data_IF_775165060624
#
_entry.id   IF_775165060624
#
_cell.length_a   1.000
_cell.length_b   1.000
_cell.length_c   1.000
_cell.angle_alpha   90.00
_cell.angle_beta   90.00
_cell.angle_gamma   90.00
#
_symmetry.space_group_name_H-M   'P 1'
#
loop_
_entity.id
_entity.type
_entity.pdbx_description
1 polymer ?
#
# COMPACT_ATOMS: atom_id res chain seq x y z
N UNK A 1 8.74 -34.50 -27.39
CA UNK A 1 9.32 -35.17 -26.58
C UNK A 1 10.37 -35.51 -26.87
N UNK A 2 10.87 -36.46 -28.08
CA UNK A 2 12.38 -36.65 -28.10
C UNK A 2 13.50 -35.48 -28.52
N UNK A 3 12.90 -33.82 -28.62
CA UNK A 3 13.57 -32.47 -28.80
C UNK A 3 13.52 -32.04 -27.40
N UNK A 4 12.89 -32.27 -26.78
CA UNK A 4 12.49 -32.03 -25.08
C UNK A 4 13.64 -32.66 -24.06
N UNK A 5 13.75 -33.91 -24.43
CA UNK A 5 14.74 -34.84 -23.76
C UNK A 5 16.22 -34.54 -23.73
N UNK A 6 16.70 -34.56 -24.95
CA UNK A 6 17.72 -33.97 -25.65
C UNK A 6 18.03 -32.74 -25.42
N UNK A 7 17.40 -31.82 -25.41
CA UNK A 7 17.93 -30.44 -24.74
C UNK A 7 17.73 -30.42 -23.07
N UNK A 8 17.12 -31.14 -22.25
CA UNK A 8 17.20 -31.63 -20.95
C UNK A 8 18.79 -31.87 -20.78
N UNK A 9 19.24 -32.86 -21.29
CA UNK A 9 20.45 -33.72 -21.52
C UNK A 9 21.73 -32.73 -21.88
N UNK A 10 21.49 -31.72 -22.60
CA UNK A 10 22.33 -31.37 -23.29
C UNK A 10 22.68 -29.82 -22.15
N UNK A 11 21.81 -28.94 -21.23
CA UNK A 11 21.55 -28.38 -20.27
C UNK A 11 21.87 -28.81 -18.74
N UNK A 12 21.63 -30.18 -18.99
CA UNK A 12 23.00 -30.83 -17.50
C UNK A 12 23.97 -31.55 -17.85
N UNK A 13 24.37 -31.23 -19.43
CA UNK A 13 25.73 -31.90 -19.66
C UNK A 13 26.42 -29.97 -20.02
N UNK A 14 26.06 -29.28 -20.15
CA UNK A 14 26.56 -28.02 -20.25
C UNK A 14 27.14 -27.61 -18.54
N UNK A 15 25.98 -27.66 -17.49
CA UNK A 15 25.78 -27.81 -16.15
C UNK A 15 27.19 -28.26 -15.33
N UNK A 16 26.85 -29.40 -15.87
CA UNK A 16 28.06 -30.30 -15.58
C UNK A 16 29.71 -29.87 -16.10
N UNK A 17 29.53 -29.32 -16.99
CA UNK A 17 30.73 -29.23 -18.16
C UNK A 17 31.24 -27.83 -17.95
N UNK A 18 30.38 -27.02 -17.57
CA UNK A 18 30.75 -25.18 -16.76
C UNK A 18 31.74 -25.41 -15.94
N UNK A 19 33.00 -24.97 -16.14
CA UNK A 19 33.42 -24.06 -14.91
C UNK A 19 33.11 -23.63 -14.61
N UNK A 20 32.75 -22.62 -13.48
CA UNK A 20 31.59 -21.48 -13.15
C UNK A 20 31.98 -20.49 -13.91
N UNK A 21 33.37 -19.93 -14.03
CA UNK A 21 33.99 -18.60 -14.76
C UNK A 21 34.13 -18.64 -16.02
N UNK A 22 33.91 -20.07 -17.03
CA UNK A 22 34.55 -19.85 -18.09
C UNK A 22 33.39 -18.90 -19.03
N UNK A 23 34.24 -17.90 -19.76
CA UNK A 23 33.05 -16.51 -20.47
C UNK A 23 33.15 -17.38 -21.65
N UNK A 24 33.25 -18.94 -22.17
CA UNK A 24 32.72 -18.88 -23.40
C UNK A 24 31.46 -19.82 -23.43
N UNK A 25 31.18 -20.63 -22.30
CA UNK A 25 30.42 -21.15 -21.91
C UNK A 25 29.12 -20.43 -21.44
N UNK A 26 29.44 -18.90 -20.62
CA UNK A 26 28.60 -18.19 -20.77
C UNK A 26 28.16 -17.51 -21.68
N UNK A 27 28.84 -17.16 -22.49
CA UNK A 27 28.78 -16.62 -24.02
C UNK A 27 27.83 -17.33 -25.08
N UNK A 28 27.97 -18.89 -25.09
CA UNK A 28 26.55 -20.11 -25.29
C UNK A 28 25.87 -20.24 -24.85
N UNK A 29 25.56 -20.02 -23.21
CA UNK A 29 24.25 -20.25 -22.91
C UNK A 29 23.62 -18.65 -22.86
N UNK A 30 24.15 -17.37 -22.98
CA UNK A 30 23.69 -16.15 -23.13
C UNK A 30 23.14 -16.35 -24.77
N UNK A 31 23.79 -16.58 -25.27
CA UNK A 31 23.02 -16.87 -27.36
C UNK A 31 22.19 -17.96 -27.39
N UNK A 32 22.23 -19.06 -26.15
CA UNK A 32 20.89 -20.26 -26.72
C UNK A 32 19.74 -19.69 -25.30
N UNK A 33 20.05 -18.67 -24.62
CA UNK A 33 18.90 -18.07 -24.52
C UNK A 33 18.12 -16.65 -25.20
N UNK A 34 19.32 -15.77 -26.06
CA UNK A 34 18.66 -14.84 -26.93
C UNK A 34 18.23 -15.48 -28.14
N UNK A 35 18.49 -17.21 -28.56
CA UNK A 35 17.74 -17.03 -29.69
C UNK A 35 16.64 -17.90 -29.42
N UNK A 36 16.65 -18.60 -27.86
CA UNK A 36 15.15 -18.95 -27.25
C UNK A 36 14.17 -18.47 -27.03
N UNK A 37 14.38 -16.91 -27.41
CA UNK A 37 13.10 -15.91 -27.11
C UNK A 37 11.81 -16.43 -27.25
N UNK A 38 11.59 -17.22 -28.39
CA UNK A 38 10.47 -17.81 -29.08
C UNK A 38 9.86 -18.60 -27.76
N UNK A 39 11.21 -19.66 -27.60
CA UNK A 39 11.04 -20.87 -26.74
C UNK A 39 10.83 -20.65 -25.48
N UNK A 40 11.12 -19.24 -24.73
CA UNK A 40 10.47 -18.71 -23.55
C UNK A 40 9.24 -18.59 -23.48
N UNK A 41 8.68 -17.93 -24.28
CA UNK A 41 7.26 -17.71 -24.73
C UNK A 41 6.63 -18.57 -25.07
N UNK A 42 7.11 -20.03 -25.59
CA UNK A 42 5.96 -21.36 -25.36
C UNK A 42 5.84 -22.28 -24.33
N UNK A 43 4.85 -21.65 -23.75
CA UNK A 43 4.66 -22.78 -22.34
C UNK A 43 5.26 -22.82 -21.48
N UNK A 44 5.41 -22.25 -20.72
CA UNK A 44 6.15 -22.17 -19.41
C UNK A 44 6.92 -23.33 -19.04
N UNK A 45 7.41 -23.75 -19.49
CA UNK A 45 8.09 -25.04 -19.66
C UNK A 45 9.31 -25.59 -18.74
N UNK A 46 9.23 -26.65 -18.28
CA UNK A 46 10.41 -27.38 -16.99
C UNK A 46 11.78 -26.95 -17.51
N UNK A 47 12.17 -27.21 -18.57
CA UNK A 47 13.21 -26.95 -19.63
C UNK A 47 13.66 -25.43 -19.30
N UNK A 48 12.45 -24.10 -19.51
CA UNK A 48 13.40 -22.81 -19.00
C UNK A 48 13.49 -22.52 -18.03
N UNK A 49 12.70 -23.66 -17.08
CA UNK A 49 12.89 -23.23 -15.72
C UNK A 49 14.66 -23.81 -14.71
N UNK A 50 14.62 -25.07 -15.76
CA UNK A 50 16.13 -25.45 -15.21
C UNK A 50 17.39 -24.88 -16.01
N UNK A 51 16.80 -24.27 -16.88
CA UNK A 51 18.21 -23.03 -17.46
C UNK A 51 18.36 -22.19 -17.00
N UNK A 52 16.80 -21.93 -16.44
CA UNK A 52 17.03 -20.29 -15.76
C UNK A 52 17.57 -20.80 -14.17
N UNK A 53 17.43 -21.89 -13.51
CA UNK A 53 18.12 -22.15 -12.28
C UNK A 53 19.47 -22.23 -12.26
N UNK A 54 19.93 -23.16 -13.45
CA UNK A 54 21.18 -23.09 -13.88
C UNK A 54 22.06 -21.68 -13.85
N UNK A 55 21.52 -20.85 -14.89
CA UNK A 55 22.26 -19.47 -14.65
C UNK A 55 22.29 -18.79 -13.41
N UNK A 56 20.99 -18.95 -12.79
CA UNK A 56 20.97 -18.86 -11.09
C UNK A 56 21.40 -19.33 -10.33
N UNK A 57 22.46 -20.26 -10.72
CA UNK A 57 23.71 -21.02 -9.78
C UNK A 57 25.25 -20.74 -9.79
N UNK A 58 25.16 -20.94 -11.32
CA UNK A 58 26.46 -19.92 -12.02
C UNK A 58 26.72 -18.18 -11.86
N UNK A 59 27.86 -18.65 -10.65
CA UNK A 59 28.32 -17.64 -9.82
C UNK A 59 28.54 -16.23 -10.72
N UNK A 60 29.15 -15.08 -10.03
CA UNK A 60 28.49 -13.57 -10.46
C UNK A 60 29.76 -13.29 -11.29
N UNK A 61 29.50 -13.80 -12.20
CA UNK A 61 31.12 -13.60 -13.21
C UNK A 61 30.82 -12.04 -14.02
N UNK A 62 31.38 -10.83 -13.27
CA UNK A 62 31.41 -9.74 -14.13
C UNK A 62 31.39 -9.34 -15.58
N UNK A 63 31.78 -10.12 -16.14
CA UNK A 63 32.04 -10.57 -17.82
C UNK A 63 31.00 -11.00 -18.37
N UNK A 64 30.14 -11.88 -17.70
CA UNK A 64 28.50 -12.65 -18.16
C UNK A 64 27.55 -11.43 -17.73
N UNK A 65 27.51 -11.31 -16.53
CA UNK A 65 26.47 -9.81 -16.39
C UNK A 65 26.93 -8.63 -17.36
N UNK A 66 28.29 -7.83 -18.09
CA UNK A 66 28.30 -6.93 -18.65
C UNK A 66 27.35 -7.12 -19.56
N UNK A 67 27.59 -8.15 -20.42
CA UNK A 67 27.21 -8.14 -22.19
C UNK A 67 25.94 -8.57 -22.51
N UNK A 68 25.02 -9.79 -21.54
CA UNK A 68 23.89 -10.48 -21.19
C UNK A 68 22.99 -9.93 -21.05
N UNK A 69 22.78 -8.40 -19.79
CA UNK A 69 22.08 -8.32 -18.81
C UNK A 69 20.68 -7.95 -19.49
N UNK A 70 20.53 -6.81 -20.68
CA UNK A 70 18.97 -6.89 -20.57
C UNK A 70 17.74 -8.36 -21.05
N UNK A 71 18.17 -9.34 -21.70
CA UNK A 71 17.60 -10.20 -22.25
C UNK A 71 17.97 -11.25 -20.96
N UNK A 72 18.41 -10.99 -19.96
CA UNK A 72 18.24 -12.14 -18.66
C UNK A 72 17.41 -11.89 -17.94
N UNK A 73 17.66 -10.00 -17.96
CA UNK A 73 16.82 -9.64 -17.09
C UNK A 73 15.52 -9.91 -17.52
N UNK A 74 15.08 -9.58 -18.73
CA UNK A 74 13.75 -10.09 -19.35
C UNK A 74 13.41 -11.36 -18.66
N UNK A 75 14.36 -12.26 -18.99
CA UNK A 75 13.77 -13.84 -19.02
C UNK A 75 13.52 -14.25 -17.65
N UNK A 76 14.60 -13.73 -16.72
CA UNK A 76 14.56 -14.01 -15.57
C UNK A 76 12.62 -13.49 -14.78
N UNK A 77 12.33 -12.04 -15.50
CA UNK A 77 11.37 -11.37 -14.84
C UNK A 77 10.12 -12.33 -15.38
N UNK A 78 10.07 -13.11 -16.43
CA UNK A 78 9.39 -13.44 -17.27
C UNK A 78 8.40 -14.95 -16.05
N UNK A 79 9.80 -15.19 -15.64
CA UNK A 79 9.36 -16.64 -14.97
C UNK A 79 8.76 -16.02 -13.33
N UNK A 80 8.55 -14.73 -13.30
CA UNK A 80 7.70 -14.34 -11.87
C UNK A 80 6.45 -15.22 -11.95
N UNK A 81 5.94 -14.90 -13.75
CA UNK A 81 4.13 -15.47 -13.60
C UNK A 81 4.09 -16.87 -13.01
N UNK A 82 5.26 -17.70 -13.05
CA UNK A 82 5.11 -19.06 -13.01
C UNK A 82 5.18 -19.31 -11.53
N UNK A 83 5.60 -18.71 -10.83
CA UNK A 83 5.31 -18.46 -9.38
C UNK A 83 6.35 -19.45 -8.86
N UNK A 84 7.74 -20.35 -9.53
CA UNK A 84 8.80 -21.02 -8.99
C UNK A 84 10.06 -20.31 -8.49
N UNK A 85 9.65 -19.29 -7.59
CA UNK A 85 11.08 -18.40 -7.30
C UNK A 85 11.68 -18.69 -6.26
N UNK A 86 12.63 -19.27 -6.24
CA UNK A 86 13.51 -19.96 -5.03
C UNK A 86 14.40 -18.26 -4.91
N UNK A 87 14.78 -18.20 -3.88
CA UNK A 87 15.70 -17.28 -3.34
C UNK A 87 16.51 -16.73 -3.83
N UNK A 88 17.32 -17.50 -4.36
CA UNK A 88 18.80 -17.56 -5.21
C UNK A 88 18.11 -16.48 -6.59
N UNK A 89 16.90 -17.03 -7.58
CA UNK A 89 16.68 -16.52 -8.21
C UNK A 89 16.36 -15.06 -7.73
N UNK A 90 15.85 -14.54 -7.29
CA UNK A 90 15.34 -13.37 -6.25
C UNK A 90 16.92 -12.59 -6.61
N UNK A 91 17.61 -12.78 -5.92
CA UNK A 91 18.81 -12.41 -5.55
C UNK A 91 19.22 -11.89 -6.94
N UNK A 92 19.57 -12.38 -7.59
CA UNK A 92 20.27 -12.33 -8.68
C UNK A 92 19.53 -11.17 -9.74
N UNK A 93 18.16 -11.58 -10.28
CA UNK A 93 17.34 -10.61 -10.33
C UNK A 93 17.68 -9.12 -9.96
N UNK A 94 17.40 -8.88 -8.96
CA UNK A 94 17.30 -7.69 -7.84
C UNK A 94 18.81 -7.11 -8.30
N UNK A 95 20.35 -8.08 -7.86
CA UNK A 95 21.39 -7.46 -8.43
C UNK A 95 21.91 -7.02 -9.37
N UNK A 96 21.53 -7.99 -10.77
CA UNK A 96 21.39 -7.14 -11.98
C UNK A 96 20.82 -6.21 -12.47
N UNK A 97 19.36 -5.63 -11.99
CA UNK A 97 19.09 -4.44 -11.87
C UNK A 97 19.91 -3.65 -11.04
N UNK A 98 20.07 -3.48 -10.27
CA UNK A 98 20.96 -2.90 -9.26
C UNK A 98 22.06 -2.23 -10.02
N UNK A 99 23.02 -3.66 -10.43
CA UNK A 99 24.33 -3.04 -11.90
C UNK A 99 23.68 -2.56 -12.62
N UNK A 100 22.64 -2.51 -13.19
CA UNK A 100 22.22 -2.19 -14.58
C UNK A 100 21.57 -0.55 -14.33
N UNK A 101 21.37 0.15 -13.07
CA UNK A 101 21.07 1.52 -12.71
C UNK A 101 19.24 1.20 -12.73
N UNK A 102 18.84 0.03 -12.62
CA UNK A 102 17.71 -0.31 -12.77
C UNK A 102 17.12 -1.21 -14.06
N UNK A 103 15.59 -1.72 -13.99
CA UNK A 103 14.73 -2.47 -14.88
C UNK A 103 14.45 -1.64 -16.04
N UNK A 104 14.27 -2.37 -17.22
CA UNK A 104 14.13 -1.89 -18.69
C UNK A 104 12.59 -1.94 -18.86
N UNK A 105 11.78 -1.77 -19.45
CA UNK A 105 10.34 -1.96 -19.52
C UNK A 105 9.70 -3.08 -20.29
N UNK A 106 10.69 -3.73 -20.76
CA UNK A 106 10.37 -5.07 -21.13
C UNK A 106 10.29 -5.78 -19.78
N UNK A 107 11.19 -5.95 -19.27
CA UNK A 107 11.12 -6.77 -18.03
C UNK A 107 10.27 -6.25 -17.29
N UNK A 108 9.79 -4.73 -16.47
CA UNK A 108 8.60 -4.72 -16.28
C UNK A 108 7.55 -5.11 -16.47
N UNK A 109 7.48 -5.31 -17.67
CA UNK A 109 5.86 -5.64 -18.41
C UNK A 109 6.02 -7.30 -18.05
N UNK A 110 6.90 -8.17 -17.74
CA UNK A 110 7.18 -9.30 -17.02
C UNK A 110 6.86 -9.53 -15.90
N UNK A 111 7.31 -8.58 -14.97
CA UNK A 111 7.04 -8.60 -13.48
C UNK A 111 5.66 -7.98 -13.42
N UNK A 112 5.23 -7.49 -13.93
CA UNK A 112 3.56 -6.68 -14.39
C UNK A 112 2.68 -7.94 -14.19
N UNK A 113 2.91 -9.30 -15.19
CA UNK A 113 2.38 -10.38 -15.27
C UNK A 113 2.15 -11.20 -14.38
N UNK A 114 3.61 -10.98 -13.30
CA UNK A 114 3.27 -11.55 -11.73
C UNK A 114 2.19 -11.05 -10.79
N UNK A 115 1.92 -10.27 -11.11
CA UNK A 115 0.96 -9.25 -10.36
C UNK A 115 -0.69 -9.89 -10.54
N UNK A 116 -0.24 -10.37 -11.89
CA UNK A 116 -2.01 -10.56 -12.27
C UNK A 116 -2.02 -12.18 -11.80
N UNK A 117 -1.08 -12.67 -11.07
CA UNK A 117 -0.79 -14.51 -10.95
C UNK A 117 -1.82 -14.34 -9.48
N UNK A 118 -2.46 -15.75 -9.75
CA UNK A 118 -3.86 -16.16 -8.56
C UNK A 118 -3.24 -16.05 -7.24
N UNK A 119 -1.96 -16.83 -7.15
CA UNK A 119 -1.08 -17.08 -6.21
C UNK A 119 -0.58 -15.96 -5.38
N UNK A 120 -0.90 -15.81 -4.28
CA UNK A 120 -0.46 -14.86 -3.11
C UNK A 120 1.19 -14.58 -2.72
N UNK A 121 1.34 -15.47 -3.09
CA UNK A 121 3.12 -15.93 -2.55
C UNK A 121 4.07 -15.40 -3.88
N UNK A 122 3.50 -15.13 -5.04
CA UNK A 122 4.04 -15.33 -6.13
C UNK A 122 3.83 -13.29 -5.98
N UNK A 123 2.28 -13.03 -6.16
CA UNK A 123 2.26 -11.81 -6.50
C UNK A 123 2.90 -10.98 -5.15
N UNK A 124 2.93 -11.43 -4.07
CA UNK A 124 3.71 -10.54 -3.02
C UNK A 124 5.64 -10.42 -3.16
N UNK A 125 6.10 -11.91 -4.19
CA UNK A 125 6.85 -11.78 -4.35
C UNK A 125 7.52 -11.13 -5.40
N UNK A 126 6.27 -10.81 -6.17
CA UNK A 126 6.81 -9.58 -7.68
C UNK A 126 6.22 -8.19 -6.55
N UNK A 127 5.61 -8.48 -6.31
CA UNK A 127 5.58 -6.40 -5.41
C UNK A 127 7.14 -6.24 -4.77
N UNK A 128 7.34 -7.25 -4.10
CA UNK A 128 8.83 -7.11 -3.18
C UNK A 128 10.12 -6.64 -4.23
N UNK A 129 10.17 -8.18 -5.09
CA UNK A 129 11.29 -7.27 -6.27
C UNK A 129 10.81 -5.91 -7.09
N UNK A 130 9.38 -5.49 -7.55
CA UNK A 130 9.33 -4.30 -8.21
C UNK A 130 9.88 -3.40 -7.42
N UNK A 131 9.42 -3.12 -5.96
CA UNK A 131 9.67 -2.21 -5.20
C UNK A 131 11.19 -1.98 -4.76
N UNK A 132 12.26 -2.82 -4.85
CA UNK A 132 13.65 -3.11 -5.03
C UNK A 132 14.10 -2.80 -6.26
N UNK A 133 13.71 -3.19 -7.07
CA UNK A 133 14.42 -2.90 -8.51
C UNK A 133 14.50 -1.30 -8.42
N UNK A 134 15.55 -0.28 -9.02
CA UNK A 134 15.36 0.76 -9.65
C UNK A 134 14.67 0.74 -10.81
N UNK A 135 13.89 2.13 -10.98
CA UNK A 135 13.04 1.94 -12.61
C UNK A 135 14.06 2.85 -13.45
N UNK A 136 14.68 2.40 -14.67
CA UNK A 136 15.11 3.32 -15.43
C UNK A 136 14.63 4.12 -16.15
N UNK A 137 13.57 3.79 -16.70
CA UNK A 137 11.98 4.69 -17.15
C UNK A 137 11.34 4.09 -15.69
N UNK A 138 10.98 5.16 -14.49
CA UNK A 138 10.09 5.50 -14.18
C UNK A 138 8.36 5.96 -14.33
N UNK A 139 8.80 6.51 -15.15
CA UNK A 139 7.14 7.06 -16.06
C UNK A 139 6.80 5.85 -17.12
N UNK A 140 7.46 5.06 -17.39
CA UNK A 140 6.64 3.88 -18.20
C UNK A 140 6.36 3.08 -17.39
N UNK A 141 7.11 2.25 -15.92
CA UNK A 141 6.96 1.74 -15.00
C UNK A 141 5.24 2.25 -14.44
N UNK A 142 5.17 3.85 -14.57
CA UNK A 142 4.29 4.26 -13.85
C UNK A 142 3.15 3.93 -14.71
N UNK A 143 2.92 4.23 -16.06
CA UNK A 143 2.19 3.86 -17.00
C UNK A 143 1.27 2.86 -16.96
N UNK A 144 2.05 1.24 -16.83
CA UNK A 144 2.10 0.25 -16.95
C UNK A 144 0.71 -0.70 -15.87
N UNK A 145 1.53 0.18 -14.66
CA UNK A 145 0.84 0.62 -12.74
C UNK A 145 -0.54 1.03 -12.91
N UNK A 146 -1.33 2.14 -14.23
CA UNK A 146 -2.30 2.94 -13.91
C UNK A 146 -2.91 2.26 -15.35
N UNK A 147 -2.49 1.88 -16.35
CA UNK A 147 -3.21 0.70 -17.52
C UNK A 147 -3.65 -0.75 -16.77
N UNK A 148 -2.92 -1.21 -15.71
CA UNK A 148 -3.55 -2.33 -15.26
C UNK A 148 -4.49 -1.78 -14.49
N UNK A 149 -4.85 -0.73 -13.29
CA UNK A 149 -5.95 -0.24 -12.40
C UNK A 149 -6.99 -0.11 -13.17
N UNK A 150 -7.03 0.80 -14.19
CA UNK A 150 -8.01 1.14 -14.75
C UNK A 150 -8.14 0.42 -16.18
N UNK A 151 -7.94 -1.11 -16.50
CA UNK A 151 -8.40 -1.35 -17.37
C UNK A 151 -9.35 -2.94 -16.71
N UNK A 152 -9.34 -4.05 -17.47
CA UNK A 152 -10.45 -4.94 -16.71
C UNK A 152 -9.78 -6.07 -16.32
N UNK A 153 -9.45 -5.75 -15.19
CA UNK A 153 -7.89 -6.47 -14.42
C UNK A 153 -8.87 -7.47 -12.95
N UNK A 154 -8.47 -8.23 -12.33
CA UNK A 154 -9.17 -9.31 -11.46
C UNK A 154 -8.26 -7.58 -9.80
N UNK A 155 -9.44 -7.84 -9.54
CA UNK A 155 -9.42 -7.06 -8.21
C UNK A 155 -7.84 -6.51 -7.36
N UNK A 156 -7.11 -8.13 -7.04
CA UNK A 156 -6.39 -8.50 -6.52
C UNK A 156 -4.70 -7.82 -7.35
N UNK A 157 -4.98 -8.09 -8.38
CA UNK A 157 -3.97 -7.65 -9.36
C UNK A 157 -4.14 -6.01 -9.11
N UNK A 158 -4.79 -5.18 -9.37
CA UNK A 158 -5.49 -3.83 -9.17
C UNK A 158 -4.81 -3.26 -7.57
N UNK A 159 -5.32 -3.99 -6.94
CA UNK A 159 -4.81 -3.75 -5.75
C UNK A 159 -3.14 -3.89 -5.45
N UNK A 160 -2.24 -4.61 -5.95
CA UNK A 160 -0.90 -4.85 -5.97
C UNK A 160 -0.64 -3.54 -6.67
N UNK A 161 -1.39 -3.38 -7.97
CA UNK A 161 -0.45 -2.47 -8.92
C UNK A 161 -0.60 -0.88 -7.90
N UNK A 162 -1.99 -0.76 -7.29
CA UNK A 162 -2.51 0.37 -6.37
C UNK A 162 -0.99 0.45 -4.98
N UNK A 163 -0.63 -0.31 -5.03
CA UNK A 163 0.47 -0.74 -3.97
C UNK A 163 1.85 -0.36 -4.08
N UNK A 164 2.18 -0.19 -5.29
CA UNK A 164 3.45 -0.47 -6.09
C UNK A 164 3.04 1.48 -6.65
N UNK A 165 1.95 1.97 -6.50
CA UNK A 165 2.36 3.03 -7.13
C UNK A 165 2.61 4.42 -5.62
N UNK A 166 3.99 4.46 -6.58
CA UNK A 166 4.57 5.34 -5.38
C UNK A 166 4.20 6.83 -5.92
N UNK A 167 3.57 7.69 -5.14
CA UNK A 167 2.70 8.77 -5.73
C UNK A 167 4.01 10.74 -5.01
N UNK A 168 4.25 9.97 -4.35
CA UNK A 168 5.87 10.67 -3.58
C UNK A 168 6.71 11.34 -4.81
N UNK A 169 6.85 10.51 -6.09
CA UNK A 169 7.73 10.60 -7.06
C UNK A 169 6.28 11.57 -8.20
N UNK A 170 5.33 11.38 -7.75
CA UNK A 170 4.03 12.25 -9.07
C UNK A 170 4.32 13.64 -8.48
N UNK A 171 4.02 14.28 -7.28
CA UNK A 171 3.85 15.24 -7.11
C UNK A 171 4.91 16.30 -7.95
N UNK A 172 6.33 16.04 -8.01
CA UNK A 172 7.51 16.62 -8.91
C UNK A 172 6.98 16.86 -10.27
N UNK A 173 6.04 16.34 -11.12
CA UNK A 173 5.84 16.23 -12.36
C UNK A 173 4.07 16.75 -12.46
N UNK A 174 3.85 17.85 -12.62
CA UNK A 174 3.05 18.32 -12.57
C UNK A 174 1.52 17.90 -13.38
N UNK A 175 2.11 17.86 -14.51
CA UNK A 175 1.10 17.14 -15.77
C UNK A 175 0.45 15.76 -15.65
N UNK A 176 1.19 14.72 -14.82
CA UNK A 176 0.74 13.60 -14.51
C UNK A 176 -0.10 13.20 -13.73
N UNK A 177 -0.12 14.31 -12.62
CA UNK A 177 -1.28 14.23 -11.34
C UNK A 177 -2.65 13.79 -11.50
N UNK A 178 -2.78 14.21 -12.51
CA UNK A 178 -4.65 14.63 -12.79
C UNK A 178 -4.75 13.12 -13.53
N UNK A 179 -4.44 12.42 -14.59
CA UNK A 179 -4.60 10.92 -14.52
C UNK A 179 -5.14 10.12 -13.46
N UNK A 180 -3.73 10.27 -12.63
CA UNK A 180 -3.20 9.17 -11.94
C UNK A 180 -4.09 9.19 -10.46
N UNK A 181 -4.92 10.55 -10.21
CA UNK A 181 -5.81 11.23 -9.52
C UNK A 181 -7.23 10.64 -9.66
N UNK A 182 -7.21 10.75 -11.03
CA UNK A 182 -8.70 10.42 -11.56
C UNK A 182 -8.91 9.24 -11.85
N UNK A 183 -8.11 8.16 -11.85
CA UNK A 183 -8.36 6.42 -12.28
C UNK A 183 -8.67 6.16 -10.56
N UNK A 184 -7.49 6.75 -9.81
CA UNK A 184 -8.19 6.19 -7.94
C UNK A 184 -8.76 7.00 -7.60
N UNK A 185 -9.27 7.81 -7.77
CA UNK A 185 -10.85 8.13 -7.55
C UNK A 185 -11.72 7.15 -8.17
N UNK A 186 -11.76 6.74 -9.30
CA UNK A 186 -12.83 6.17 -9.79
C UNK A 186 -12.66 4.87 -9.12
N UNK A 187 -11.90 3.94 -8.69
CA UNK A 187 -11.49 3.10 -7.97
C UNK A 187 -12.18 2.92 -6.60
N UNK A 188 -12.08 4.32 -6.01
CA UNK A 188 -12.28 4.28 -4.40
C UNK A 188 -14.04 4.87 -4.61
N UNK A 189 -14.06 5.37 -5.61
CA UNK A 189 -15.91 5.76 -5.31
C UNK A 189 -16.95 4.18 -6.45
N UNK A 190 -15.70 3.57 -7.35
CA UNK A 190 -17.19 2.66 -7.66
C UNK A 190 -17.43 1.78 -6.58
N UNK A 191 -18.86 1.78 -6.02
CA UNK A 191 -19.75 0.62 -5.29
C UNK A 191 -19.64 -0.51 -5.84
N UNK A 192 -19.42 -1.17 -7.47
CA UNK A 192 -19.17 -2.12 -7.68
C UNK A 192 -18.17 -2.95 -7.49
N UNK A 193 -17.19 -2.10 -6.98
CA UNK A 193 -15.77 -2.93 -6.61
C UNK A 193 -15.70 -3.53 -5.61
N UNK A 194 -14.45 -4.37 -5.26
CA UNK A 194 -14.48 -5.12 -3.34
C UNK A 194 -13.76 -3.87 -2.16
N UNK A 195 -14.21 -3.75 -1.36
CA UNK A 195 -13.92 -2.82 -0.17
C UNK A 195 -12.19 -3.03 0.00
N UNK A 196 -11.37 -4.08 0.01
CA UNK A 196 -10.10 -3.89 0.51
C UNK A 196 -9.57 -3.16 -1.00
N UNK A 197 -10.18 -2.94 -2.12
CA UNK A 197 -9.33 -2.68 -3.56
C UNK A 197 -9.62 -1.15 -3.46
N UNK A 198 -11.25 -0.36 -2.74
CA UNK A 198 -11.37 1.10 -2.82
C UNK A 198 -11.09 1.54 -1.79
N UNK A 199 -10.54 0.96 -0.61
CA UNK A 199 -9.97 1.39 1.03
C UNK A 199 -8.56 1.76 0.12
N UNK A 200 -7.77 1.03 -0.30
CA UNK A 200 -6.19 1.06 -0.62
C UNK A 200 -6.30 2.27 -2.12
N UNK A 201 -7.28 2.17 -2.78
CA UNK A 201 -7.10 3.28 -3.86
C UNK A 201 -7.43 4.72 -3.11
N UNK A 202 -8.24 5.34 -2.14
CA UNK A 202 -8.56 5.84 -1.48
C UNK A 202 -7.36 6.28 -0.58
N UNK A 203 -6.40 5.21 0.25
CA UNK A 203 -5.13 5.95 0.99
C UNK A 203 -3.90 6.00 0.13
N UNK A 204 -3.65 5.67 -1.13
CA UNK A 204 -3.13 5.94 -1.77
C UNK A 204 -3.12 7.15 -2.52
N UNK A 205 -4.42 8.28 -2.62
CA UNK A 205 -4.44 9.18 -2.69
C UNK A 205 -4.13 10.68 -2.14
N UNK A 206 -3.49 9.58 -0.47
CA UNK A 206 -2.95 10.59 0.75
C UNK A 206 -2.10 11.79 0.53
N UNK A 207 -1.05 11.19 -0.66
CA UNK A 207 -0.14 12.70 -1.00
C UNK A 207 -0.66 13.58 -1.78
N UNK A 208 -2.01 13.17 -2.49
CA UNK A 208 -2.51 14.46 -3.64
C UNK A 208 -3.85 15.38 -2.76
N UNK A 209 -3.91 14.98 -1.16
CA UNK A 209 -4.89 15.58 -0.49
C UNK A 209 -4.01 17.25 0.06
N UNK A 210 -2.86 17.28 -0.05
CA UNK A 210 -2.12 17.90 0.31
C UNK A 210 -1.87 19.43 -0.69
N UNK A 211 -2.66 20.15 -0.26
CA UNK A 211 -3.02 21.70 -0.84
C UNK A 211 -4.31 22.10 -1.51
N UNK A 212 -4.46 23.49 -1.80
CA UNK A 212 -5.65 23.85 -2.16
C UNK A 212 -6.39 24.06 -3.46
N UNK A 213 -5.03 22.99 -3.97
CA UNK A 213 -5.60 23.20 -5.44
C UNK A 213 -6.88 22.23 -5.55
N UNK A 214 -6.90 22.15 -7.09
CA UNK A 214 -8.23 21.29 -7.65
C UNK A 214 -8.36 19.68 -7.25
N UNK A 215 -7.18 19.34 -6.89
CA UNK A 215 -6.47 17.82 -6.94
C UNK A 215 -6.70 17.42 -5.33
N UNK A 216 -6.29 18.49 -4.18
CA UNK A 216 -6.98 18.46 -2.90
C UNK A 216 -8.53 18.45 -2.86
N UNK A 217 -9.28 19.52 -3.23
CA UNK A 217 -10.38 19.70 -2.77
C UNK A 217 -11.10 18.37 -3.63
N UNK A 218 -11.56 17.24 -4.59
CA UNK A 218 -11.60 16.34 -5.06
C UNK A 218 -11.21 14.97 -4.43
N UNK A 219 -10.12 14.67 -3.89
CA UNK A 219 -9.74 13.63 -2.84
C UNK A 219 -10.68 13.99 -1.29
N UNK A 220 -10.53 15.01 -1.12
CA UNK A 220 -11.14 15.58 0.38
C UNK A 220 -12.92 15.04 -0.17
N UNK A 221 -13.21 15.78 -1.38
CA UNK A 221 -15.14 15.38 -1.70
C UNK A 221 -15.20 13.85 -1.53
N UNK A 222 -13.83 13.10 -2.17
CA UNK A 222 -14.32 11.29 -2.12
C UNK A 222 -14.12 10.88 -0.88
N UNK A 223 -12.99 11.52 0.09
CA UNK A 223 -13.03 11.23 1.86
C UNK A 223 -14.55 11.09 1.84
N UNK A 224 -14.77 12.33 2.34
CA UNK A 224 -16.15 12.58 2.88
C UNK A 224 -17.31 11.93 2.16
N UNK A 225 -17.42 10.87 0.89
CA UNK A 225 -18.40 10.39 0.16
C UNK A 225 -18.47 8.92 0.85
N UNK A 226 -16.93 8.55 1.11
CA UNK A 226 -16.45 7.30 1.40
C UNK A 226 -16.80 6.69 3.25
N UNK A 227 -16.83 8.23 3.82
CA UNK A 227 -17.64 8.06 4.77
C UNK A 227 -19.28 8.10 5.28
N UNK A 228 -19.55 8.49 4.20
CA UNK A 228 -21.13 7.93 4.47
C UNK A 228 -21.35 6.86 4.26
N UNK A 229 -20.72 5.82 4.11
CA UNK A 229 -20.93 4.64 3.57
C UNK A 229 -20.62 3.66 4.58
N UNK A 230 -20.14 4.16 5.85
CA UNK A 230 -20.13 3.57 6.94
C UNK A 230 -19.16 1.86 7.07
N UNK A 231 -18.47 1.95 6.77
CA UNK A 231 -17.59 0.57 6.39
C UNK A 231 -16.15 0.97 7.09
N UNK A 232 -15.99 0.73 8.56
CA UNK A 232 -14.79 0.80 9.01
C UNK A 232 -13.48 1.29 8.51
N UNK A 233 -13.20 0.09 7.69
CA UNK A 233 -11.46 0.42 7.03
C UNK A 233 -11.70 1.12 6.22
N UNK A 234 -12.81 1.65 4.99
CA UNK A 234 -12.85 2.61 4.34
C UNK A 234 -12.75 4.15 5.02
N UNK A 235 -13.68 4.15 6.43
CA UNK A 235 -13.67 5.19 7.04
C UNK A 235 -12.53 5.58 7.66
N UNK A 236 -11.54 4.56 7.85
CA UNK A 236 -10.19 4.80 8.73
C UNK A 236 -9.24 5.25 7.91
N UNK A 237 -9.13 4.99 6.44
CA UNK A 237 -8.66 5.83 5.53
C UNK A 237 -9.24 7.35 5.29
N UNK A 238 -10.62 6.94 4.86
CA UNK A 238 -10.86 8.45 4.59
C UNK A 238 -10.68 9.63 5.87
N UNK A 239 -10.22 9.16 7.14
CA UNK A 239 -10.16 9.92 8.05
C UNK A 239 -8.17 10.58 8.06
N UNK A 240 -7.49 9.20 7.94
CA UNK A 240 -6.29 9.15 7.97
C UNK A 240 -5.96 10.65 6.25
N UNK A 241 -6.63 10.64 5.71
CA UNK A 241 -6.48 11.40 4.50
C UNK A 241 -7.04 12.98 4.86
N UNK A 242 -8.12 12.80 5.99
CA UNK A 242 -8.92 14.01 6.20
C UNK A 242 -7.66 14.67 7.14
N UNK A 243 -7.02 13.99 8.18
CA UNK A 243 -6.44 14.80 9.25
C UNK A 243 -5.05 15.23 8.58
N UNK A 244 -4.88 15.06 7.40
CA UNK A 244 -3.57 15.99 6.61
C UNK A 244 -3.79 17.59 6.54
N UNK A 245 -4.92 17.44 6.60
CA UNK A 245 -5.32 19.16 6.05
C UNK A 245 -6.56 19.59 7.46
N UNK A 246 -6.20 20.00 8.39
CA UNK A 246 -7.37 20.85 9.90
C UNK A 246 -7.70 21.88 8.90
N UNK A 247 -9.36 22.19 9.05
CA UNK A 247 -9.82 21.70 10.12
C UNK A 247 -11.05 19.97 9.71
N UNK A 248 -10.86 19.44 9.91
CA UNK A 248 -12.33 18.08 9.61
C UNK A 248 -13.31 18.79 10.16
N UNK A 249 -14.51 18.36 9.31
CA UNK A 249 -16.09 19.25 9.36
C UNK A 249 -16.19 18.30 10.43
N UNK A 250 -17.07 19.00 11.47
CA UNK A 250 -17.49 18.90 12.38
C UNK A 250 -18.79 18.18 12.46
N UNK A 251 -19.55 18.12 11.48
CA UNK A 251 -20.90 17.12 10.52
C UNK A 251 -20.02 15.45 10.55
N UNK A 252 -18.60 15.60 9.90
CA UNK A 252 -18.21 14.13 9.41
C UNK A 252 -17.84 13.75 10.88
N UNK A 253 -17.47 14.49 11.88
CA UNK A 253 -16.84 13.90 12.45
C UNK A 253 -18.17 13.64 13.62
N UNK A 254 -19.22 14.03 13.92
CA UNK A 254 -20.59 13.79 14.51
C UNK A 254 -21.07 12.03 13.93
N UNK A 255 -20.83 11.68 12.47
CA UNK A 255 -21.17 10.58 11.78
C UNK A 255 -20.41 9.42 12.28
N UNK A 256 -18.92 9.84 12.40
CA UNK A 256 -17.58 8.65 12.28
C UNK A 256 -17.98 8.30 14.43
N UNK A 257 -18.44 9.15 14.88
CA UNK A 257 -18.54 9.16 16.61
C UNK A 257 -19.53 7.87 16.83
N UNK A 258 -20.45 7.99 15.80
CA UNK A 258 -21.42 6.65 15.71
C UNK A 258 -21.24 5.60 15.49
N UNK A 259 -19.98 5.16 15.38
CA UNK A 259 -18.86 4.06 14.61
C UNK A 259 -18.98 3.24 15.90
N UNK A 260 -19.22 1.58 15.56
CA UNK A 260 -18.75 1.32 16.83
C UNK A 260 -17.52 0.36 16.88
N UNK A 261 -16.84 0.82 15.73
CA UNK A 261 -15.33 0.31 15.73
C UNK A 261 -14.45 1.06 16.54
N UNK A 262 -13.51 0.79 17.64
CA UNK A 262 -12.20 1.25 18.30
C UNK A 262 -11.53 1.66 17.55
N UNK A 263 -11.31 1.63 15.88
CA UNK A 263 -9.83 2.00 15.67
C UNK A 263 -10.75 3.36 14.98
N UNK A 264 -11.51 3.42 14.65
CA UNK A 264 -12.15 4.61 13.88
C UNK A 264 -12.44 5.11 14.73
N UNK A 265 -12.82 5.43 15.80
CA UNK A 265 -13.35 6.08 17.51
C UNK A 265 -12.09 6.26 17.78
N UNK A 266 -10.98 5.95 18.38
CA UNK A 266 -9.56 6.72 18.30
C UNK A 266 -9.03 7.68 17.45
N UNK A 267 -9.16 6.80 16.16
CA UNK A 267 -8.65 7.83 15.25
C UNK A 267 -9.19 9.21 15.39
N UNK A 268 -10.85 9.18 14.74
CA UNK A 268 -11.71 10.38 15.01
C UNK A 268 -11.21 11.62 16.62
N UNK A 269 -11.39 10.73 17.42
CA UNK A 269 -10.85 11.24 18.91
C UNK A 269 -9.85 11.76 18.96
N UNK A 270 -8.82 11.42 18.14
CA UNK A 270 -7.38 12.08 18.46
C UNK A 270 -7.29 13.56 17.51
N UNK A 271 -8.07 13.38 16.22
CA UNK A 271 -8.22 14.46 15.44
C UNK A 271 -8.97 15.87 16.07
N UNK A 272 -9.99 15.17 16.99
CA UNK A 272 -11.01 16.44 17.95
C UNK A 272 -10.10 16.93 18.77
N UNK A 273 -9.36 16.58 19.34
CA UNK A 273 -8.17 16.68 20.20
C UNK A 273 -7.03 18.16 19.89
N UNK A 274 -7.14 17.86 18.22
CA UNK A 274 -5.84 18.89 17.81
C UNK A 274 -7.11 20.76 16.92
N UNK A 275 -8.50 20.49 17.72
CA UNK A 275 -9.15 21.45 16.99
C UNK A 275 -9.20 22.34 17.77
N UNK A 276 -8.88 23.94 17.78
CA UNK A 276 -9.18 25.16 19.19
C UNK A 276 -10.57 25.29 19.34
N UNK A 277 -11.23 25.08 17.70
CA UNK A 277 -12.67 25.36 18.35
C UNK A 277 -14.00 24.71 18.39
N UNK A 278 -14.11 23.23 18.31
CA UNK A 278 -14.71 22.12 18.92
C UNK A 278 -15.91 22.51 18.98
N UNK A 279 -17.19 22.94 17.96
CA UNK A 279 -18.55 23.16 18.30
C UNK A 279 -19.54 21.63 18.26
N UNK A 280 -18.19 20.55 19.11
CA UNK A 280 -19.16 19.40 19.22
C UNK A 280 -19.98 19.06 20.92
N UNK A 281 -20.77 18.85 20.87
CA UNK A 281 -21.57 18.33 21.65
C UNK A 281 -20.96 17.07 22.33
N UNK A 282 -21.06 17.76 23.99
CA UNK A 282 -20.92 16.64 25.25
C UNK A 282 -21.53 15.42 25.45
N UNK A 283 -22.90 15.44 24.58
CA UNK A 283 -23.89 14.57 24.08
C UNK A 283 -23.05 13.57 23.55
N UNK A 284 -22.12 13.85 22.55
CA UNK A 284 -22.04 12.40 21.51
C UNK A 284 -20.70 12.32 21.85
N UNK A 285 -20.08 12.76 22.95
CA UNK A 285 -18.43 11.90 23.67
C UNK A 285 -19.46 11.30 24.90
N UNK A 286 -20.46 11.30 25.21
CA UNK A 286 -20.99 10.86 26.66
C UNK A 286 -21.31 9.38 26.58
N UNK A 287 -21.78 8.55 25.75
CA UNK A 287 -21.79 7.38 25.57
C UNK A 287 -20.47 6.38 25.04
N UNK A 288 -19.36 7.06 24.75
CA UNK A 288 -18.06 6.89 24.35
C UNK A 288 -17.31 6.53 25.82
N UNK A 289 -17.89 7.40 26.84
CA UNK A 289 -17.02 7.08 28.23
C UNK A 289 -17.32 5.16 28.83
N UNK A 290 -18.21 5.16 28.03
CA UNK A 290 -19.34 3.92 28.91
C UNK A 290 -18.69 2.33 27.43
N UNK A 291 -17.66 3.00 26.81
CA UNK A 291 -17.24 1.83 25.58
C UNK A 291 -16.47 0.98 26.16
N UNK A 292 -16.33 -0.59 25.69
CA UNK A 292 -15.89 -1.76 25.79
C UNK A 292 -14.38 -1.44 25.64
N UNK A 293 -13.93 -0.47 24.61
CA UNK A 293 -12.58 -0.04 24.42
C UNK A 293 -12.09 0.81 25.86
N UNK A 294 -10.77 0.22 26.60
CA UNK A 294 -10.14 1.39 27.69
C UNK A 294 -10.10 2.40 26.61
N UNK A 295 -9.28 2.32 25.99
CA UNK A 295 -8.52 3.43 24.96
C UNK A 295 -9.82 4.58 24.54
N UNK A 296 -10.86 4.24 24.24
CA UNK A 296 -11.96 4.76 23.65
C UNK A 296 -12.38 5.49 24.63
N UNK A 297 -12.84 4.71 25.99
CA UNK A 297 -13.47 5.10 27.42
C UNK A 297 -12.72 6.31 27.93
N UNK A 298 -11.12 6.05 28.15
CA UNK A 298 -10.12 7.19 28.18
C UNK A 298 -10.27 8.02 27.44
N UNK A 299 -9.64 8.26 26.05
CA UNK A 299 -9.80 9.15 24.94
C UNK A 299 -11.27 10.02 24.86
N UNK A 300 -12.15 9.34 24.85
CA UNK A 300 -13.51 10.31 24.78
C UNK A 300 -13.43 11.37 26.31
N UNK A 301 -13.21 10.14 27.57
CA UNK A 301 -13.19 10.81 29.17
C UNK A 301 -12.38 12.40 28.57
N UNK A 302 -11.48 12.32 28.22
CA UNK A 302 -9.47 13.50 28.00
C UNK A 302 -10.83 14.55 27.46
N UNK A 303 -11.09 13.83 25.84
CA UNK A 303 -11.80 14.53 25.02
C UNK A 303 -12.54 15.77 25.49
N UNK A 304 -13.90 15.29 26.59
CA UNK A 304 -15.27 16.26 27.42
C UNK A 304 -14.07 17.37 27.73
N UNK A 305 -12.80 17.12 28.34
CA UNK A 305 -12.15 18.25 28.94
C UNK A 305 -12.20 19.48 28.22
N UNK A 306 -11.78 18.97 26.89
CA UNK A 306 -11.10 19.91 26.23
C UNK A 306 -12.48 20.99 24.88
N UNK A 307 -13.85 20.39 25.80
CA UNK A 307 -15.15 21.20 25.25
C UNK A 307 -15.27 22.68 25.38
N UNK A 308 -14.64 23.66 24.73
CA UNK A 308 -14.77 25.19 25.16
C UNK A 308 -16.15 25.84 24.79
N UNK A 309 -16.82 24.95 24.42
CA UNK A 309 -18.32 25.66 23.86
C UNK A 309 -19.47 25.57 25.14
N UNK A 310 -19.21 24.02 25.62
CA UNK A 310 -20.24 23.74 26.51
C UNK A 310 -19.81 22.70 27.69
N UNK A 311 -18.60 23.60 28.39
CA UNK A 311 -18.57 23.35 29.36
C UNK A 311 -19.47 22.41 30.74
N UNK A 312 -20.53 23.14 30.92
CA UNK A 312 -21.60 22.52 31.69
C UNK A 312 -21.79 21.50 31.39
N UNK A 313 -22.45 20.99 30.45
CA UNK A 313 -22.74 19.38 29.84
C UNK A 313 -21.81 18.92 29.64
N UNK A 314 -20.65 19.14 29.58
CA UNK A 314 -18.81 18.10 29.51
C UNK A 314 -18.88 18.02 31.16
N UNK A 315 -19.15 18.98 32.02
CA UNK A 315 -18.94 18.25 33.90
C UNK A 315 -20.11 17.38 33.86
N UNK A 316 -21.43 17.48 33.43
CA UNK A 316 -22.65 16.92 33.36
C UNK A 316 -22.69 15.31 32.98
N UNK A 317 -22.25 15.56 31.96
CA UNK A 317 -22.13 14.14 31.46
C UNK A 317 -20.79 12.97 32.36
N UNK A 318 -19.51 13.84 32.54
CA UNK A 318 -18.40 13.19 33.18
C UNK A 318 -19.25 12.98 34.80
N UNK A 319 -19.76 13.72 34.93
CA UNK A 319 -20.77 13.14 36.38
C UNK A 319 -22.06 12.22 36.51
N UNK A 320 -22.79 12.13 35.09
CA UNK A 320 -23.38 11.63 34.92
C UNK A 320 -23.33 9.89 35.39
N UNK A 321 -22.14 9.73 34.66
CA UNK A 321 -21.97 8.42 34.43
C UNK A 321 -21.96 7.39 36.09
N UNK A 322 -23.09 7.06 36.38
CA UNK A 322 -23.09 6.02 37.95
C UNK A 322 -23.26 4.98 37.31
N UNK A 323 -22.65 4.13 36.68
CA UNK A 323 -22.60 2.77 35.78
C UNK A 323 -21.22 2.56 35.54
N UNK A 324 -20.14 2.67 36.40
CA UNK A 324 -19.01 2.10 36.14
C UNK A 324 -18.80 0.78 36.62
N UNK A 325 -18.24 -0.08 36.44
CA UNK A 325 -17.14 -1.14 36.64
C UNK A 325 -16.31 -0.07 37.44
N UNK A 326 -15.49 -0.23 38.60
CA UNK A 326 -14.99 0.88 39.30
C UNK A 326 -13.14 -0.12 38.75
N UNK A 327 -13.18 -1.08 37.80
CA UNK A 327 -12.15 -2.24 37.71
C UNK A 327 -11.00 -1.33 36.50
N UNK A 328 -11.06 0.05 36.12
CA UNK A 328 -10.36 0.77 35.51
C UNK A 328 -9.85 1.50 35.60
N UNK A 329 -8.70 2.15 36.96
CA UNK A 329 -7.87 2.76 37.38
C UNK A 329 -7.33 4.28 36.23
N UNK A 330 -7.06 3.56 35.14
CA UNK A 330 -6.92 4.84 34.34
C UNK A 330 -8.17 5.59 33.56
N UNK A 331 -9.71 4.77 34.05
CA UNK A 331 -10.28 6.14 33.31
C UNK A 331 -11.08 7.31 34.55
N UNK A 332 -10.79 6.23 35.78
CA UNK A 332 -10.92 7.15 36.93
C UNK A 332 -10.14 8.58 36.80
N UNK A 333 -8.94 7.68 36.73
CA UNK A 333 -7.46 9.01 36.69
C UNK A 333 -8.13 10.11 35.54
N UNK A 334 -8.23 9.63 34.56
CA UNK A 334 -8.52 10.29 32.97
C UNK A 334 -9.78 11.18 33.53
N UNK A 335 -10.61 10.85 34.66
CA UNK A 335 -12.19 11.82 34.78
C UNK A 335 -11.57 12.97 35.94
N UNK A 336 -10.65 12.58 36.74
CA UNK A 336 -10.18 13.42 37.73
C UNK A 336 -8.96 14.33 36.86
N UNK A 337 -8.29 13.96 35.92
CA UNK A 337 -7.83 15.13 35.38
C UNK A 337 -8.67 16.14 34.47
N UNK A 338 -9.45 15.73 33.93
CA UNK A 338 -10.78 15.95 32.94
C UNK A 338 -11.54 17.29 34.07
N UNK A 339 -11.93 16.56 34.76
CA UNK A 339 -12.77 17.52 36.19
C UNK A 339 -11.54 18.60 35.99
N UNK A 340 -11.01 18.19 36.95
CA UNK A 340 -9.69 19.25 37.26
C UNK A 340 -9.09 20.27 36.14
N UNK A 341 -8.95 19.89 35.00
CA UNK A 341 -8.99 20.82 33.90
C UNK A 341 -10.14 21.61 33.67
N UNK A 342 -11.25 21.29 33.34
CA UNK A 342 -12.60 22.32 33.52
C UNK A 342 -12.49 22.93 34.17
N UNK A 343 -12.31 22.67 35.74
CA UNK A 343 -12.62 23.62 36.84
C UNK A 343 -11.23 25.24 36.37
N UNK A 344 -10.01 24.58 36.06
CA UNK A 344 -9.11 25.31 36.37
C UNK A 344 -9.28 26.36 34.95
N UNK A 345 -9.54 25.88 34.25
CA UNK A 345 -10.57 26.79 32.67
C UNK A 345 -10.98 28.01 33.34
N UNK A 346 -12.12 27.68 34.33
CA UNK A 346 -12.83 29.03 34.54
C UNK A 346 -12.09 29.55 35.52
N UNK A 347 -10.97 30.22 35.93
CA UNK A 347 -10.32 30.79 36.93
C UNK A 347 -9.52 31.97 36.28
N UNK A 348 -9.49 32.22 35.07
CA UNK A 348 -8.63 33.41 34.08
C UNK A 348 -9.69 33.85 32.69
N UNK A 349 -10.36 34.58 32.66
CA UNK A 349 -11.11 35.43 31.54
C UNK A 349 -12.58 36.10 31.93
N UNK A 350 -12.55 37.68 32.38
CA UNK A 350 -13.54 38.25 31.45
C UNK A 350 -13.88 38.31 30.22
#
# INVERSE_FOLDING_TARGET
ATFTKLREELLEEIGKLAAPDDPAVLEALATFLLQSESLLKLQGDFSTLRALKILSQLDQSETFLRQGRRHLLRALASTCSSGCWDQQTRKCLITLAKQQGGIDHEALVELCQGLRCQNTKTRRSCCKIWAQVEKKEPQRARRLLLEMIGGDEYAWAKRAAITLLDLGEVQKADSVLEDVRAILLRVAEDLSLPLPLRSEALGALRPLARGDGRNGKAVRAAALSCIDEGDAGLVLKALELLAEELPIPSSCLERVLRSSDPDVLLFALSAFLGLPDGNLGASLLEPLIHHRCLDVAVTSTRALALLRGDRLSAIAALQRGGFWPETREAVRKAREEALQSLAQGGSGGD
#
